data_IF_196389096353
#
_entry.id   IF_196389096353
#
_cell.length_a   1.000
_cell.length_b   1.000
_cell.length_c   1.000
_cell.angle_alpha   90.00
_cell.angle_beta   90.00
_cell.angle_gamma   90.00
#
_symmetry.space_group_name_H-M   'P 1'
#
loop_
_entity.id
_entity.type
_entity.pdbx_description
1 polymer ?
#
# COMPACT_ATOMS: atom_id res chain seq x y z
N UNK A 1 13.64 3.54 -28.22
CA UNK A 1 12.52 3.28 -26.88
C UNK A 1 12.75 3.46 -25.71
N UNK A 2 11.75 4.31 -25.01
CA UNK A 2 11.71 4.44 -23.28
C UNK A 2 11.32 2.98 -23.22
N UNK A 3 12.70 2.58 -22.02
CA UNK A 3 12.38 1.46 -20.90
C UNK A 3 11.03 1.76 -20.32
N UNK A 4 10.72 0.71 -20.55
CA UNK A 4 9.01 0.23 -19.67
C UNK A 4 9.11 1.40 -18.48
N UNK A 5 8.48 1.60 -17.75
CA UNK A 5 8.63 1.67 -16.40
C UNK A 5 8.10 1.13 -15.49
N UNK A 6 8.52 0.76 -14.68
CA UNK A 6 7.95 -0.27 -13.96
C UNK A 6 7.97 0.18 -12.12
N UNK A 7 6.69 0.07 -11.05
CA UNK A 7 6.85 0.29 -10.14
C UNK A 7 7.15 -0.92 -9.00
N UNK A 8 8.14 -0.76 -8.15
CA UNK A 8 8.54 -1.18 -7.51
C UNK A 8 7.54 -1.18 -5.91
N UNK A 9 7.44 -1.47 -5.26
CA UNK A 9 6.55 -1.56 -4.12
C UNK A 9 6.90 -2.13 -2.98
N UNK A 10 7.13 -1.94 -1.76
CA UNK A 10 7.77 -1.98 -0.55
C UNK A 10 6.91 -1.65 0.46
N UNK A 11 6.57 -2.94 1.34
CA UNK A 11 5.49 -2.22 2.58
C UNK A 11 6.58 -3.29 3.87
N UNK A 12 6.68 -2.49 4.75
CA UNK A 12 7.37 -2.55 5.51
C UNK A 12 6.72 -2.25 7.32
N UNK A 13 6.55 -3.57 8.36
CA UNK A 13 5.99 -3.28 9.64
C UNK A 13 6.82 -2.78 10.23
N UNK A 14 6.30 -1.52 10.88
CA UNK A 14 6.30 -0.59 12.28
C UNK A 14 6.67 -1.53 13.61
N UNK A 15 7.90 -1.34 13.95
CA UNK A 15 7.74 -2.35 15.69
C UNK A 15 8.11 -3.82 15.10
N UNK A 16 8.38 -4.87 13.87
CA UNK A 16 8.60 -6.02 14.19
C UNK A 16 9.31 -6.77 14.96
N UNK A 17 10.52 -5.98 14.85
CA UNK A 17 12.11 -6.43 15.68
C UNK A 17 11.23 -6.68 17.39
N UNK A 18 9.97 -5.49 18.14
CA UNK A 18 10.23 -5.71 19.35
C UNK A 18 8.93 -6.72 19.85
N UNK A 19 8.48 -7.48 18.80
CA UNK A 19 7.94 -8.36 18.97
C UNK A 19 8.46 -10.01 19.79
N UNK A 20 7.46 -10.81 19.72
CA UNK A 20 8.19 -11.49 20.74
C UNK A 20 8.75 -12.93 19.65
N UNK A 21 9.29 -13.68 19.60
CA UNK A 21 9.67 -14.79 18.95
C UNK A 21 7.86 -15.41 18.37
N UNK A 22 7.34 -15.64 19.19
CA UNK A 22 5.91 -16.62 18.41
C UNK A 22 5.11 -15.48 18.18
N UNK A 23 4.94 -14.14 18.45
CA UNK A 23 4.01 -12.96 17.56
C UNK A 23 5.26 -12.60 16.22
N UNK A 24 6.20 -12.92 16.35
CA UNK A 24 6.66 -12.90 14.87
C UNK A 24 6.40 -14.09 14.20
N UNK A 25 6.92 -14.98 14.64
CA UNK A 25 6.40 -16.05 13.36
C UNK A 25 5.11 -16.49 13.03
N UNK A 26 4.49 -15.82 13.85
CA UNK A 26 2.60 -15.66 13.54
C UNK A 26 2.45 -14.90 12.51
N UNK A 27 3.05 -13.54 12.54
CA UNK A 27 3.28 -12.23 11.47
C UNK A 27 3.67 -13.14 10.40
N UNK A 28 4.97 -13.31 10.42
CA UNK A 28 5.25 -13.67 8.96
C UNK A 28 4.38 -14.82 7.95
N UNK A 29 3.20 -15.51 9.00
CA UNK A 29 2.75 -17.04 8.32
C UNK A 29 1.88 -15.59 7.49
N UNK A 30 0.95 -14.65 8.44
CA UNK A 30 -0.03 -13.98 8.00
C UNK A 30 0.32 -12.92 7.25
N UNK A 31 1.82 -12.57 6.68
CA UNK A 31 2.39 -11.87 5.28
C UNK A 31 2.58 -12.83 4.74
N UNK A 32 2.78 -13.90 4.79
CA UNK A 32 2.90 -15.16 3.40
C UNK A 32 1.54 -15.40 2.87
N UNK A 33 0.79 -15.81 3.55
CA UNK A 33 -0.91 -15.35 3.26
C UNK A 33 -1.35 -14.28 2.71
N UNK A 34 -1.26 -13.19 3.15
CA UNK A 34 -1.98 -11.55 2.50
C UNK A 34 -0.18 -11.57 1.03
N UNK A 35 0.50 -12.13 1.05
CA UNK A 35 1.23 -11.74 -0.27
C UNK A 35 0.61 -12.79 -1.24
N UNK A 36 0.16 -14.12 -1.24
CA UNK A 36 -0.83 -15.45 -2.13
C UNK A 36 -2.45 -14.71 -2.36
N UNK A 37 -2.57 -13.72 -1.39
CA UNK A 37 -4.06 -12.96 -1.88
C UNK A 37 -3.55 -11.73 -2.80
N UNK A 38 -2.59 -10.83 -2.79
CA UNK A 38 -1.91 -10.25 -3.39
C UNK A 38 -1.63 -10.33 -5.10
N UNK A 39 -1.15 -11.47 -4.89
CA UNK A 39 -1.00 -11.80 -6.44
C UNK A 39 -2.09 -12.91 -7.01
N UNK A 40 -2.94 -13.17 -6.19
CA UNK A 40 -4.33 -13.40 -7.03
C UNK A 40 -5.13 -12.29 -7.57
N UNK A 41 -5.34 -11.20 -6.17
CA UNK A 41 -6.12 -10.23 -6.58
C UNK A 41 -5.37 -9.25 -7.77
N UNK A 42 -4.05 -9.02 -7.63
CA UNK A 42 -3.04 -7.41 -8.76
C UNK A 42 -2.57 -9.07 -9.85
N UNK A 43 -3.37 -10.03 -9.92
CA UNK A 43 -2.55 -10.97 -11.01
C UNK A 43 -2.24 -9.98 -12.47
N UNK A 44 -3.31 -9.73 -12.87
CA UNK A 44 -2.91 -8.79 -14.47
C UNK A 44 -2.36 -7.15 -14.51
N UNK A 45 -1.86 -7.27 -12.99
CA UNK A 45 -0.96 -5.76 -12.70
C UNK A 45 0.80 -5.96 -11.98
N UNK A 46 0.43 -7.41 -11.99
CA UNK A 46 2.06 -7.52 -11.35
C UNK A 46 3.13 -8.13 -13.04
N UNK A 47 4.11 -7.78 -12.41
CA UNK A 47 5.31 -7.28 -13.60
C UNK A 47 5.98 -9.19 -12.98
N UNK A 48 6.00 -8.74 -11.39
CA UNK A 48 6.94 -10.23 -10.72
C UNK A 48 5.81 -10.03 -9.13
N UNK A 49 5.51 -11.57 -9.12
CA UNK A 49 4.86 -11.73 -7.70
C UNK A 49 5.34 -11.22 -6.44
N UNK A 50 4.40 -10.97 -6.11
CA UNK A 50 4.59 -10.39 -4.10
C UNK A 50 5.44 -11.64 -3.39
N UNK A 51 6.18 -11.18 -2.97
CA UNK A 51 6.77 -12.00 -1.50
C UNK A 51 7.44 -11.40 -0.43
N UNK A 52 7.13 -12.08 0.52
CA UNK A 52 7.79 -11.75 1.99
C UNK A 52 9.53 -11.60 2.05
N UNK A 53 10.32 -10.69 2.06
CA UNK A 53 11.73 -10.70 2.51
C UNK A 53 12.55 -11.50 3.74
N UNK A 54 13.69 -11.83 3.92
CA UNK A 54 13.87 -12.38 4.98
C UNK A 54 13.32 -11.72 6.62
N UNK A 55 13.12 -10.91 6.02
CA UNK A 55 12.25 -9.87 7.53
C UNK A 55 10.53 -9.97 7.40
N UNK A 56 10.13 -9.03 7.25
CA UNK A 56 8.83 -8.67 7.40
C UNK A 56 8.30 -7.41 6.65
N UNK A 57 9.33 -7.38 5.63
CA UNK A 57 9.23 -6.28 4.56
C UNK A 57 7.97 -7.39 3.64
N UNK A 58 7.26 -6.76 2.14
CA UNK A 58 6.59 -7.45 1.69
C UNK A 58 6.70 -6.37 0.09
N UNK A 59 7.32 -7.27 -0.85
CA UNK A 59 7.62 -6.44 -2.24
C UNK A 59 6.77 -7.22 -2.94
N UNK A 60 6.87 -6.13 -4.01
CA UNK A 60 5.89 -6.52 -5.65
C UNK A 60 6.42 -5.42 -6.01
N UNK A 61 6.47 -6.06 -7.57
CA UNK A 61 6.66 -5.22 -8.67
C UNK A 61 5.48 -5.38 -9.53
N UNK A 62 4.78 -3.80 -10.12
CA UNK A 62 3.71 -3.37 -10.73
C UNK A 62 3.99 -2.78 -12.15
N UNK A 63 3.72 -3.53 -12.95
CA UNK A 63 3.29 -2.73 -14.42
C UNK A 63 3.49 -1.57 -14.60
N UNK A 64 2.30 -1.12 -13.91
CA UNK A 64 2.08 0.44 -13.77
C UNK A 64 1.59 0.77 -12.38
N UNK A 65 1.88 2.46 -12.08
CA UNK A 65 1.11 2.88 -10.69
C UNK A 65 -0.21 2.90 -10.45
N UNK A 66 -0.93 2.42 -11.36
CA UNK A 66 -2.51 2.25 -11.22
C UNK A 66 -3.25 1.71 -10.09
N UNK A 67 -2.71 0.25 -9.90
CA UNK A 67 -2.85 -0.38 -9.05
C UNK A 67 -2.27 -0.44 -7.62
N UNK A 68 -1.55 0.36 -7.25
CA UNK A 68 -0.28 0.48 -6.32
C UNK A 68 -1.22 1.46 -4.85
N UNK A 69 -1.81 1.95 -5.19
CA UNK A 69 -2.67 2.84 -4.10
C UNK A 69 -3.56 1.92 -3.83
N UNK A 70 -4.51 1.39 -4.43
CA UNK A 70 -5.69 -0.05 -3.91
C UNK A 70 -4.75 -0.94 -2.97
N UNK A 71 -3.74 -1.21 -3.69
CA UNK A 71 -3.05 -2.41 -2.98
C UNK A 71 -2.50 -2.15 -1.59
N UNK A 72 -2.12 -0.70 -1.60
CA UNK A 72 -1.88 -0.22 -0.41
C UNK A 72 -2.56 -0.33 1.16
N UNK A 73 -4.15 0.12 0.58
CA UNK A 73 -5.02 0.40 1.46
C UNK A 73 -5.83 -1.50 1.39
N UNK A 74 -5.80 -2.42 0.64
CA UNK A 74 -5.51 -3.92 0.68
C UNK A 74 -4.99 -4.01 1.71
N UNK A 75 -3.65 -4.13 2.02
CA UNK A 75 -2.53 -4.64 2.92
C UNK A 75 -3.06 -4.08 4.51
N UNK A 76 -3.41 -3.24 4.70
CA UNK A 76 -4.23 -1.96 5.54
C UNK A 76 -5.61 -2.81 6.21
N UNK A 77 -6.17 -3.05 5.13
CA UNK A 77 -7.79 -4.01 5.27
C UNK A 77 -7.51 -5.22 5.73
N UNK A 78 -6.79 -6.20 5.14
CA UNK A 78 -6.05 -7.58 6.03
C UNK A 78 -5.60 -7.52 6.88
N UNK A 79 -4.75 -6.80 7.62
CA UNK A 79 -4.11 -6.90 8.23
C UNK A 79 -4.09 -5.23 9.37
N UNK A 80 -5.35 -5.24 9.59
CA UNK A 80 -5.54 -3.94 10.14
C UNK A 80 -4.98 -3.77 11.90
N UNK A 81 -4.37 -4.60 12.32
CA UNK A 81 -3.75 -4.67 13.65
C UNK A 81 -2.01 -4.73 13.21
N UNK A 82 -1.34 -4.35 12.02
CA UNK A 82 -0.12 -4.08 11.29
C UNK A 82 -0.24 -2.16 10.76
N UNK A 83 0.57 -1.98 11.83
CA UNK A 83 0.97 -0.31 11.27
C UNK A 83 1.86 -0.88 10.04
N UNK A 84 2.21 -0.01 9.09
CA UNK A 84 2.71 -0.27 7.78
C UNK A 84 3.30 1.14 6.97
N UNK A 85 4.92 0.86 6.74
CA UNK A 85 4.86 2.28 5.74
C UNK A 85 4.78 1.64 4.49
N UNK A 86 4.36 2.14 3.79
CA UNK A 86 4.77 1.57 2.48
C UNK A 86 5.19 2.41 0.97
N UNK A 87 6.06 2.19 0.20
CA UNK A 87 7.05 3.29 -0.39
C UNK A 87 6.99 2.34 -1.76
N UNK A 88 6.53 3.04 -2.97
CA UNK A 88 6.50 2.96 -3.92
C UNK A 88 7.77 3.67 -4.78
N UNK A 89 7.80 3.12 -5.86
CA UNK A 89 9.74 3.64 -6.55
C UNK A 89 9.06 3.16 -8.03
N UNK A 90 9.09 4.37 -9.14
CA UNK A 90 9.07 4.33 -10.37
C UNK A 90 10.52 4.42 -10.95
N UNK A 91 10.28 3.33 -12.19
CA UNK A 91 11.98 3.09 -12.83
C UNK A 91 12.31 2.31 -13.29
N UNK A 92 13.06 2.33 -14.20
CA UNK A 92 13.08 0.44 -15.05
C UNK A 92 14.07 -0.30 -14.24
N UNK A 93 13.87 -1.52 -14.27
CA UNK A 93 14.59 -2.79 -13.90
C UNK A 93 15.96 -3.11 -14.19
N UNK A 94 17.10 -2.92 -13.60
CA UNK A 94 18.48 -3.73 -14.09
C UNK A 94 18.98 -5.33 -14.81
N UNK A 95 17.90 -6.15 -13.44
CA UNK A 95 17.85 -7.35 -13.62
C UNK A 95 16.94 -7.62 -14.52
N UNK A 96 16.92 -8.76 -15.40
CA UNK A 96 16.26 -9.46 -16.60
C UNK A 96 14.77 -9.93 -16.31
N UNK A 97 13.78 -9.49 -16.52
CA UNK A 97 12.40 -10.47 -15.96
C UNK A 97 11.93 -11.36 -16.54
N UNK A 98 11.89 -12.17 -15.70
CA UNK A 98 11.48 -13.67 -16.35
C UNK A 98 10.23 -14.26 -15.68
N UNK A 99 9.30 -14.90 -16.58
CA UNK A 99 7.99 -15.56 -16.27
C UNK A 99 8.30 -16.07 -14.94
N UNK A 100 7.48 -15.74 -13.86
CA UNK A 100 7.27 -16.86 -12.78
C UNK A 100 8.22 -15.77 -11.81
N UNK A 101 9.03 -14.83 -11.90
CA UNK A 101 9.91 -14.06 -10.76
C UNK A 101 9.27 -13.64 -9.68
N UNK A 102 9.86 -13.61 -9.21
CA UNK A 102 9.65 -12.84 -7.43
C UNK A 102 10.22 -11.60 -7.24
N UNK A 103 9.29 -11.02 -6.46
CA UNK A 103 10.04 -9.06 -6.67
C UNK A 103 11.33 -9.32 -6.13
N UNK A 104 11.65 -9.92 -4.91
CA UNK A 104 12.69 -9.81 -4.06
C UNK A 104 14.16 -10.27 -5.11
N UNK A 105 13.93 -11.00 -6.26
CA UNK A 105 14.86 -11.24 -6.86
C UNK A 105 15.40 -10.60 -7.77
N UNK A 106 14.57 -9.44 -7.94
CA UNK A 106 14.81 -8.06 -8.89
C UNK A 106 15.79 -7.03 -8.34
N UNK A 107 16.05 -6.85 -9.28
CA UNK A 107 16.91 -5.00 -8.70
C UNK A 107 16.95 -3.78 -9.74
N UNK A 108 16.82 -3.17 -9.65
CA UNK A 108 16.64 -1.53 -10.19
C UNK A 108 16.37 -0.42 -10.20
N UNK A 109 16.66 1.00 -10.99
CA UNK A 109 16.21 2.04 -10.45
C UNK A 109 15.04 1.92 -9.93
N UNK A 110 13.58 1.44 -10.12
CA UNK A 110 12.69 1.74 -9.52
C UNK A 110 12.53 0.79 -8.01
N UNK A 111 13.50 -0.45 -7.54
CA UNK A 111 13.80 -0.55 -6.16
C UNK A 111 14.71 0.33 -5.38
N UNK A 112 15.48 1.20 -6.06
CA UNK A 112 16.27 2.04 -5.73
C UNK A 112 15.57 3.20 -5.27
N UNK A 113 15.02 3.64 -6.11
CA UNK A 113 13.82 4.81 -5.79
C UNK A 113 12.89 4.22 -4.54
N UNK A 114 12.17 3.31 -4.67
CA UNK A 114 11.15 2.68 -3.53
C UNK A 114 12.27 2.73 -2.42
N UNK A 115 13.08 2.37 -2.39
CA UNK A 115 14.18 2.24 -1.07
C UNK A 115 14.55 3.26 -0.21
N UNK A 116 14.94 4.22 -1.13
CA UNK A 116 15.02 6.32 -0.75
C UNK A 116 14.16 6.08 -0.23
N UNK A 117 12.60 6.21 -0.89
CA UNK A 117 11.45 6.54 -0.01
C UNK A 117 10.74 5.80 1.20
N UNK A 118 11.42 4.63 1.28
CA UNK A 118 10.75 4.17 2.53
C UNK A 118 11.72 4.76 3.76
N UNK A 119 12.51 4.84 3.16
CA UNK A 119 13.72 5.25 4.49
C UNK A 119 13.57 6.35 4.95
N UNK A 120 13.02 7.24 3.81
CA UNK A 120 12.99 8.97 3.96
C UNK A 120 11.31 8.94 4.79
N UNK A 121 10.74 8.03 3.76
CA UNK A 121 9.02 7.66 5.08
C UNK A 121 8.86 7.59 6.26
N UNK A 122 9.88 6.90 6.82
CA UNK A 122 10.56 5.95 8.24
C UNK A 122 11.16 6.81 9.02
N UNK A 123 12.15 8.12 8.39
CA UNK A 123 13.11 9.60 9.21
C UNK A 123 11.37 10.61 9.59
N UNK A 124 10.96 10.56 8.51
CA UNK A 124 9.95 11.36 9.00
C UNK A 124 8.35 11.09 9.28
N UNK A 125 8.28 9.82 10.07
CA UNK A 125 7.17 9.06 10.35
C UNK A 125 5.42 9.28 9.33
N UNK A 126 6.48 8.78 8.15
CA UNK A 126 5.28 8.64 7.27
C UNK A 126 4.36 7.52 6.82
N UNK A 127 3.37 7.47 6.35
CA UNK A 127 2.59 5.62 6.03
C UNK A 127 3.02 5.71 4.91
N UNK A 128 2.82 6.61 3.88
CA UNK A 128 2.98 6.21 2.21
C UNK A 128 4.45 7.61 1.97
N UNK A 129 4.73 6.84 0.73
CA UNK A 129 6.02 7.88 -0.22
C UNK A 129 5.94 7.41 -1.49
N UNK A 130 6.57 7.75 -2.26
CA UNK A 130 6.87 7.65 -4.06
C UNK A 130 7.93 8.45 -4.53
N UNK A 131 8.87 7.88 -4.40
CA UNK A 131 10.17 7.96 -5.13
C UNK A 131 10.37 7.86 -6.91
N UNK A 132 10.81 8.33 -7.71
CA UNK A 132 10.60 8.49 -9.11
C UNK A 132 9.75 8.80 -9.66
N UNK A 133 9.09 9.06 -9.11
CA UNK A 133 7.28 10.00 -9.52
C UNK A 133 7.50 11.72 -9.88
N UNK A 134 7.02 12.67 -10.61
CA UNK A 134 6.42 13.79 -10.08
C UNK A 134 6.54 14.17 -8.94
N UNK A 135 7.24 14.94 -8.47
CA UNK A 135 7.41 15.71 -6.88
C UNK A 135 5.52 15.86 -6.40
N UNK A 136 4.39 15.80 -7.05
CA UNK A 136 2.94 16.29 -6.78
C UNK A 136 2.48 14.89 -6.07
N UNK A 137 3.33 13.57 -6.40
CA UNK A 137 2.62 12.60 -6.59
C UNK A 137 3.30 12.30 -4.61
N UNK A 138 5.03 12.71 -4.63
CA UNK A 138 5.41 12.66 -3.08
C UNK A 138 4.52 13.43 -2.33
N UNK A 139 4.47 14.85 -2.78
CA UNK A 139 3.56 16.09 -1.90
C UNK A 139 1.86 15.19 -1.83
N UNK A 140 1.14 14.84 -2.54
CA UNK A 140 0.38 14.06 -2.35
C UNK A 140 0.11 12.94 -0.98
N UNK A 141 1.84 12.47 -1.26
CA UNK A 141 1.54 11.16 -0.17
C UNK A 141 1.72 11.61 1.28
N UNK A 142 2.73 12.65 0.88
CA UNK A 142 2.58 13.44 2.26
C UNK A 142 1.51 13.86 2.86
N UNK A 143 0.47 14.72 2.37
CA UNK A 143 -0.86 14.99 2.73
C UNK A 143 -1.41 14.21 3.21
N UNK A 144 -1.42 12.66 2.38
CA UNK A 144 -2.25 11.53 3.02
C UNK A 144 -1.44 10.68 4.26
N UNK A 145 -0.45 11.14 4.32
CA UNK A 145 0.53 10.28 6.05
C UNK A 145 -0.33 10.81 7.18
N UNK A 146 -0.53 12.68 6.65
CA UNK A 146 -1.10 13.41 7.63
C UNK A 146 -2.39 13.19 7.82
N UNK A 147 -3.22 13.34 7.04
CA UNK A 147 -4.51 12.87 7.20
C UNK A 147 -4.89 11.47 7.62
N UNK A 148 -4.34 10.35 7.18
CA UNK A 148 -4.26 8.94 7.93
C UNK A 148 -4.08 9.43 9.03
N UNK A 149 -2.97 9.44 9.70
CA UNK A 149 -2.37 9.93 11.23
C UNK A 149 -3.38 10.29 12.34
N UNK A 150 -3.96 12.00 11.47
CA UNK A 150 -5.20 12.21 11.95
C UNK A 150 -6.26 11.78 12.35
N UNK A 151 -6.56 10.63 11.87
CA UNK A 151 -7.77 9.79 12.11
C UNK A 151 -7.82 8.31 13.21
N UNK A 152 -8.83 8.24 13.70
CA UNK A 152 -8.90 7.26 14.92
C UNK A 152 -8.75 5.70 13.91
N UNK A 153 -8.08 4.82 14.88
CA UNK A 153 -8.35 3.52 14.22
C UNK A 153 -9.66 3.00 13.59
N UNK A 154 -10.87 3.21 14.25
CA UNK A 154 -11.94 2.60 13.51
C UNK A 154 -12.18 3.62 12.28
N UNK A 155 -11.53 5.07 11.93
CA UNK A 155 -11.50 5.99 10.56
C UNK A 155 -11.05 5.11 9.75
N UNK A 156 -9.70 5.22 10.26
CA UNK A 156 -8.16 4.44 9.25
C UNK A 156 -8.65 3.00 8.71
N UNK A 157 -9.56 2.09 9.56
CA UNK A 157 -9.84 0.69 8.48
C UNK A 157 -11.05 0.98 7.73
N UNK A 158 -12.46 2.25 8.32
CA UNK A 158 -13.06 2.12 7.24
C UNK A 158 -12.99 3.13 6.08
N UNK A 159 -12.09 3.90 6.29
CA UNK A 159 -10.81 4.49 4.87
C UNK A 159 -10.19 2.98 3.94
N UNK A 160 -9.86 2.58 4.41
CA UNK A 160 -9.14 0.78 4.06
C UNK A 160 -10.16 0.04 3.62
N UNK A 161 -10.78 -0.13 4.02
CA UNK A 161 -11.69 -0.67 3.57
C UNK A 161 -12.53 -0.25 2.01
N UNK A 162 -13.37 1.08 2.42
CA UNK A 162 -13.54 1.97 1.36
C UNK A 162 -13.02 2.15 -0.04
N UNK A 163 -11.68 2.44 0.19
CA UNK A 163 -10.55 2.48 -1.05
C UNK A 163 -10.17 0.56 -1.73
N UNK A 164 -10.25 0.09 -0.44
CA UNK A 164 -10.13 -1.86 -1.37
C UNK A 164 -10.84 -1.82 -2.04
N UNK A 165 -12.27 -1.22 -1.75
CA UNK A 165 -13.74 -1.66 -2.44
C UNK A 165 -14.12 -0.72 -2.50
N UNK A 166 -13.91 0.15 -3.77
CA UNK A 166 -15.01 1.70 -3.62
C UNK A 166 -16.44 1.37 -4.34
N UNK A 167 -16.48 0.27 -4.55
CA UNK A 167 -18.15 -0.46 -4.87
C UNK A 167 -18.99 -0.70 -4.24
N UNK A 168 -18.30 -1.05 -2.58
CA UNK A 168 -19.04 -1.93 -1.53
C UNK A 168 -20.39 -0.74 -1.16
N UNK A 169 -21.50 -1.46 -1.07
CA UNK A 169 -22.50 -0.61 -0.25
C UNK A 169 -22.35 -0.54 1.20
N UNK A 170 -23.04 0.13 1.70
CA UNK A 170 -22.90 0.76 3.07
C UNK A 170 -22.94 -0.54 4.19
N UNK A 171 -24.25 -1.86 3.86
CA UNK A 171 -24.06 -2.79 4.47
C UNK A 171 -22.73 -3.27 4.87
N UNK A 172 -22.86 -4.07 3.26
CA UNK A 172 -20.93 -4.15 3.29
C UNK A 172 -19.70 -3.76 3.96
N UNK A 173 -19.77 -2.39 4.03
CA UNK A 173 -18.76 -1.62 4.55
C UNK A 173 -19.02 -2.32 5.82
N UNK A 174 -20.04 -1.94 6.70
CA UNK A 174 -20.48 -2.29 7.75
C UNK A 174 -19.94 -3.62 8.52
N UNK A 175 -20.18 -4.36 7.73
CA UNK A 175 -19.99 -5.93 8.07
C UNK A 175 -18.08 -6.00 7.78
N UNK A 176 -17.43 -5.07 6.97
CA UNK A 176 -16.44 -5.18 6.89
C UNK A 176 -14.71 -4.84 7.92
N UNK A 177 -15.89 -3.44 8.73
CA UNK A 177 -15.24 -2.48 9.58
C UNK A 177 -16.02 -3.34 10.82
N UNK A 178 -17.24 -4.47 10.92
CA UNK A 178 -17.39 -4.55 12.55
C UNK A 178 -18.43 -3.47 13.00
N UNK A 179 -19.22 -3.05 12.25
CA UNK A 179 -20.28 -1.71 13.32
C UNK A 179 -21.64 -1.85 12.64
N UNK A 180 -22.54 -1.34 13.12
CA UNK A 180 -23.34 -0.80 11.89
C UNK A 180 -23.79 0.02 11.71
N UNK A 181 -24.35 -0.36 9.77
CA UNK A 181 -24.61 0.85 9.04
C UNK A 181 -24.43 2.01 9.12
N UNK A 182 -25.20 2.53 10.52
CA UNK A 182 -25.17 4.26 10.85
C UNK A 182 -24.19 4.57 11.36
N UNK A 183 -23.43 3.97 12.04
CA UNK A 183 -21.96 4.30 12.71
C UNK A 183 -21.08 5.07 11.12
N UNK A 184 -21.02 3.57 10.12
CA UNK A 184 -20.58 4.08 8.83
C UNK A 184 -21.09 5.56 8.61
N UNK A 185 -21.88 6.02 8.47
CA UNK A 185 -22.58 7.47 7.66
C UNK A 185 -21.95 8.51 9.08
N UNK A 186 -22.37 7.76 10.03
CA UNK A 186 -21.28 9.42 10.77
C UNK A 186 -20.08 9.47 10.87
N UNK A 187 -19.52 8.06 10.72
CA UNK A 187 -18.06 8.35 10.43
C UNK A 187 -17.41 8.93 9.36
N UNK A 188 -18.06 8.76 8.04
CA UNK A 188 -18.01 9.23 6.81
C UNK A 188 -18.02 11.40 6.79
N UNK A 189 -19.34 11.21 7.97
CA UNK A 189 -19.61 12.42 7.84
C UNK A 189 -18.23 13.48 8.71
N UNK A 190 -17.63 12.66 9.54
CA UNK A 190 -15.90 13.05 10.29
C UNK A 190 -15.36 13.33 9.87
N UNK A 191 -15.00 12.36 8.61
CA UNK A 191 -14.02 12.81 8.05
C UNK A 191 -13.91 13.59 6.67
N UNK A 192 -14.70 13.82 6.27
CA UNK A 192 -15.63 14.49 5.75
C UNK A 192 -15.10 13.70 4.08
N UNK A 193 -15.83 12.89 4.02
CA UNK A 193 -15.48 11.69 3.22
C UNK A 193 -15.74 11.88 1.85
N UNK A 194 -16.81 13.02 1.70
CA UNK A 194 -16.66 13.48 -0.04
C UNK A 194 -15.67 14.02 -0.62
N UNK A 195 -14.84 14.89 0.32
CA UNK A 195 -12.88 15.60 0.19
C UNK A 195 -12.34 14.38 -0.20
N UNK A 196 -12.24 13.42 0.53
CA UNK A 196 -11.21 12.42 0.89
C UNK A 196 -11.52 11.49 -0.67
N UNK A 197 -12.68 11.14 -1.06
CA UNK A 197 -12.98 11.04 -2.23
C UNK A 197 -12.33 11.41 -3.52
N UNK A 198 -12.42 13.16 -3.29
CA UNK A 198 -12.38 13.87 -4.64
C UNK A 198 -10.26 13.80 -4.25
N UNK A 199 -10.22 14.01 -3.58
CA UNK A 199 -8.47 13.88 -3.79
C UNK A 199 -7.90 12.14 -3.73
N UNK A 200 -8.63 11.59 -3.31
CA UNK A 200 -7.94 10.12 -4.12
C UNK A 200 -8.25 10.36 -5.68
N UNK A 201 -9.63 10.81 -6.37
CA UNK A 201 -9.49 11.12 -7.82
C UNK A 201 -8.47 11.92 -8.27
N UNK A 202 -7.89 13.21 -7.76
CA UNK A 202 -6.97 13.33 -7.68
C UNK A 202 -5.37 13.01 -7.93
N UNK A 203 -5.17 12.25 -6.64
CA UNK A 203 -4.34 11.61 -6.85
C UNK A 203 -3.54 10.35 -7.62
N UNK A 204 -5.06 9.67 -7.91
CA UNK A 204 -4.98 9.17 -9.04
C UNK A 204 -4.88 9.36 -10.12
N UNK A 205 -4.91 10.77 -10.82
CA UNK A 205 -4.91 11.16 -12.16
C UNK A 205 -3.24 11.38 -12.05
N UNK A 206 -2.47 12.12 -11.11
CA UNK A 206 -1.52 12.57 -11.07
C UNK A 206 -0.21 11.25 -11.01
N UNK A 207 -0.92 9.99 -10.36
CA UNK A 207 0.01 9.00 -10.05
C UNK A 207 -0.04 8.31 -11.48
N UNK A 208 -1.27 8.28 -12.44
CA UNK A 208 -1.00 7.57 -13.37
C UNK A 208 -0.60 8.26 -14.38
N UNK A 209 -0.22 9.50 -14.82
CA UNK A 209 0.70 11.05 -15.39
C UNK A 209 1.67 10.16 -16.26
#
# INVERSE_FOLDING_TARGET
>A
MARPAYVAFLADVVASRARTPRARAMLQQRLRELARELNTRFRAHLAARAAITLGDELQALFTSPAPVWQAAHELRLRLPDVEWVVACGSGSLTTPLHRGASAPELDGPCYHAARAALDAAKADDRVFAFGGFDACVDGFARYYSALYGGWSAGQRLLANAQRARPDAKLKELARLVGVAPTSISHRRRRMVWHLVVLGDTMFQEVLTR
#
